data_IF_264982418720
#
_entry.id   IF_264982418720
#
_cell.length_a   1.000
_cell.length_b   1.000
_cell.length_c   1.000
_cell.angle_alpha   90.00
_cell.angle_beta   90.00
_cell.angle_gamma   90.00
#
_symmetry.space_group_name_H-M   'P 1'
#
loop_
_entity.id
_entity.type
_entity.pdbx_description
1 polymer ?
#
# COMPACT_ATOMS: atom_id res chain seq x y z
N UNK A 1 -2.36 8.73 18.06
CA UNK A 1 -2.45 8.91 17.57
C UNK A 1 -2.80 8.58 17.50
N UNK A 2 -3.26 8.86 17.41
CA UNK A 2 -3.62 9.00 17.25
C UNK A 2 -3.10 8.49 16.34
N UNK A 3 -2.76 8.04 17.96
CA UNK A 3 -2.37 7.44 16.44
C UNK A 3 -2.51 7.80 15.19
N UNK A 4 -2.02 8.58 14.74
CA UNK A 4 -3.29 9.04 13.60
C UNK A 4 -2.16 8.71 12.55
N UNK A 5 -2.61 7.74 11.78
CA UNK A 5 -1.80 7.70 10.38
C UNK A 5 -1.91 8.90 9.68
N UNK A 6 -0.94 9.68 9.76
CA UNK A 6 -0.46 10.90 8.73
C UNK A 6 -0.42 10.51 7.35
N UNK A 7 -1.74 10.74 6.44
CA UNK A 7 -1.86 10.12 5.12
C UNK A 7 -1.17 10.73 4.16
N UNK A 8 -1.28 12.35 4.60
CA UNK A 8 -0.60 13.37 4.17
C UNK A 8 1.08 13.19 3.52
N UNK A 9 1.51 13.29 4.81
CA UNK A 9 2.67 12.95 5.10
C UNK A 9 3.48 11.94 4.75
N UNK A 10 3.06 10.39 5.11
CA UNK A 10 3.16 8.99 4.96
C UNK A 10 3.18 9.19 3.35
N UNK A 11 2.17 9.53 2.73
CA UNK A 11 2.11 9.27 1.30
C UNK A 11 3.28 9.88 0.34
N UNK A 12 4.06 10.82 1.20
CA UNK A 12 5.04 11.68 0.54
C UNK A 12 6.08 11.19 0.43
N UNK A 13 6.59 10.19 1.58
CA UNK A 13 7.73 9.85 1.94
C UNK A 13 8.19 8.54 1.49
N UNK A 14 9.63 8.14 1.60
CA UNK A 14 9.54 6.61 1.15
C UNK A 14 9.41 5.58 2.54
N UNK A 15 8.68 4.82 2.36
CA UNK A 15 8.22 3.85 3.52
C UNK A 15 9.94 3.19 3.96
N UNK A 16 9.83 3.14 4.66
CA UNK A 16 11.33 3.08 6.25
C UNK A 16 10.37 1.07 6.49
N UNK A 17 10.88 0.51 6.00
CA UNK A 17 10.83 -0.93 6.10
C UNK A 17 12.09 -1.54 7.01
N UNK A 18 11.98 -2.83 7.56
CA UNK A 18 12.88 -3.54 8.00
C UNK A 18 13.21 -4.34 6.99
N UNK A 19 14.51 -4.97 7.49
CA UNK A 19 15.14 -5.98 7.05
C UNK A 19 14.55 -6.88 6.03
N UNK A 20 14.42 -7.33 5.03
CA UNK A 20 14.10 -8.37 4.40
C UNK A 20 14.13 -9.60 4.74
N UNK A 21 13.29 -10.49 4.34
CA UNK A 21 11.99 -10.43 3.49
C UNK A 21 10.97 -9.87 4.09
N UNK A 22 10.34 -9.13 3.29
CA UNK A 22 8.88 -8.87 3.58
C UNK A 22 7.79 -8.79 2.15
N UNK A 23 6.96 -7.99 2.47
CA UNK A 23 6.11 -8.55 1.42
C UNK A 23 5.39 -6.75 1.10
N UNK A 24 4.89 -6.98 -0.04
CA UNK A 24 4.23 -5.91 -0.94
C UNK A 24 3.26 -6.44 -1.20
N UNK A 25 2.01 -5.68 -1.52
CA UNK A 25 0.47 -5.55 -2.20
C UNK A 25 0.96 -4.21 -2.85
N UNK A 26 0.57 -4.10 -4.38
CA UNK A 26 0.72 -3.57 -5.27
C UNK A 26 -0.71 -3.32 -5.80
N UNK A 27 -1.13 -2.21 -5.80
CA UNK A 27 -2.71 -1.71 -6.38
C UNK A 27 -2.53 -0.79 -7.12
N UNK A 28 -2.83 -1.44 -8.67
CA UNK A 28 -3.09 -0.40 -9.58
C UNK A 28 -4.45 -0.18 -10.14
N UNK A 29 -4.39 0.74 -10.05
CA UNK A 29 -6.05 1.04 -10.79
C UNK A 29 -6.19 2.58 -11.65
N UNK A 30 -7.69 2.72 -12.45
CA UNK A 30 -8.18 3.35 -13.28
C UNK A 30 -9.17 3.83 -12.21
N UNK A 31 -9.20 5.03 -12.33
CA UNK A 31 -10.43 5.92 -11.33
C UNK A 31 -11.43 6.23 -12.57
N UNK A 32 -12.98 6.37 -12.05
CA UNK A 32 -13.82 6.91 -13.02
C UNK A 32 -13.97 8.37 -12.46
N UNK A 33 -14.65 8.98 -13.08
CA UNK A 33 -14.76 10.44 -12.99
C UNK A 33 -15.87 11.17 -12.00
N UNK A 34 -14.96 12.18 -11.21
CA UNK A 34 -15.48 12.45 -10.29
C UNK A 34 -15.08 11.42 -8.66
N UNK A 35 -15.20 12.46 -7.91
CA UNK A 35 -14.66 11.87 -6.37
C UNK A 35 -15.60 11.19 -5.83
N UNK A 36 -17.04 11.22 -5.94
CA UNK A 36 -17.76 10.08 -5.11
C UNK A 36 -17.85 9.62 -3.83
N UNK A 37 -17.24 10.37 -3.04
CA UNK A 37 -15.85 9.88 -1.97
C UNK A 37 -15.21 9.23 -1.68
N UNK A 38 -14.52 8.78 -2.93
CA UNK A 38 -13.00 8.42 -3.13
C UNK A 38 -12.20 9.05 -2.28
N UNK A 39 -12.00 10.04 -2.27
CA UNK A 39 -11.14 10.68 -1.01
C UNK A 39 -10.85 10.31 0.12
N UNK A 40 -12.26 10.11 0.70
CA UNK A 40 -12.60 9.95 2.05
C UNK A 40 -12.27 8.63 2.33
N UNK A 41 -12.85 7.60 1.32
CA UNK A 41 -12.60 6.64 1.30
C UNK A 41 -11.21 5.87 1.67
N UNK A 42 -10.06 6.31 0.75
CA UNK A 42 -8.64 6.56 0.45
C UNK A 42 -8.06 6.40 1.83
N UNK A 43 -8.51 7.80 2.09
CA UNK A 43 -7.99 8.08 3.99
C UNK A 43 -8.50 7.17 4.50
N UNK A 44 -9.52 6.55 5.05
CA UNK A 44 -10.10 5.75 5.52
C UNK A 44 -9.30 4.36 5.44
N UNK A 45 -8.85 3.89 4.23
CA UNK A 45 -8.57 2.33 3.99
C UNK A 45 -7.15 3.16 4.39
N UNK A 46 -6.34 3.57 4.09
CA UNK A 46 -4.92 4.04 4.74
C UNK A 46 -4.56 3.82 6.17
N UNK A 47 -6.08 4.86 6.63
CA UNK A 47 -5.81 4.76 8.50
C UNK A 47 -6.45 3.33 9.18
N UNK A 48 -6.98 2.60 8.31
CA UNK A 48 -7.66 1.05 8.42
C UNK A 48 -6.29 0.57 8.36
N UNK A 49 -5.44 0.57 7.02
CA UNK A 49 -4.16 -0.29 6.99
C UNK A 49 -3.19 0.06 8.00
N UNK A 50 -3.03 1.15 8.11
CA UNK A 50 -2.03 1.33 9.56
C UNK A 50 -1.99 0.57 10.76
N UNK A 51 -3.42 0.32 11.28
CA UNK A 51 -3.63 -0.31 12.62
C UNK A 51 -3.82 -1.94 12.16
N UNK A 52 -3.17 -2.27 11.01
CA UNK A 52 -3.33 -3.95 11.00
C UNK A 52 -2.18 -4.46 11.25
N UNK A 53 -2.32 -5.57 12.29
CA UNK A 53 -1.08 -6.09 12.80
C UNK A 53 -0.39 -6.54 11.28
N UNK A 54 0.93 -6.27 11.77
CA UNK A 54 2.31 -6.97 10.05
C UNK A 54 2.43 -5.70 9.38
N UNK A 55 1.10 -4.38 9.60
CA UNK A 55 1.59 -3.27 8.48
C UNK A 55 2.80 -2.70 9.08
N UNK A 56 3.38 -2.48 7.44
CA UNK A 56 5.14 -1.87 7.47
C UNK A 56 5.09 -0.64 6.66
N UNK A 57 3.82 -0.30 5.70
CA UNK A 57 3.96 1.21 5.32
C UNK A 57 3.85 1.42 4.24
N UNK A 58 3.35 2.41 3.71
CA UNK A 58 2.57 2.29 2.31
C UNK A 58 3.37 3.65 1.49
N UNK A 59 2.91 3.78 0.54
CA UNK A 59 3.70 4.77 -1.08
C UNK A 59 2.38 4.84 -1.92
N UNK A 60 2.33 5.46 -2.28
CA UNK A 60 1.08 6.11 -3.48
C UNK A 60 1.25 7.39 -4.46
N UNK A 61 1.34 7.25 -5.59
CA UNK A 61 1.36 8.20 -6.50
C UNK A 61 0.14 8.16 -7.69
N UNK A 62 -0.55 9.06 -8.07
CA UNK A 62 -1.67 9.05 -8.89
C UNK A 62 -1.50 10.21 -9.90
N UNK A 63 -1.63 10.07 -11.07
CA UNK A 63 -1.78 10.53 -12.29
C UNK A 63 -2.59 10.08 -13.33
N UNK A 64 -3.59 10.08 -13.54
CA UNK A 64 -4.19 8.90 -14.66
C UNK A 64 -4.42 7.34 -14.11
N UNK A 65 -3.02 7.21 -14.27
CA UNK A 65 -2.83 5.82 -13.63
C UNK A 65 -2.36 5.45 -11.97
N UNK A 66 -2.93 4.96 -11.40
CA UNK A 66 -2.61 5.71 -9.57
C UNK A 66 -1.75 3.55 -9.05
N UNK A 67 -0.88 4.24 -8.55
CA UNK A 67 -0.36 2.69 -7.97
C UNK A 67 -0.32 3.00 -6.19
N UNK A 68 -0.39 2.44 -5.61
CA UNK A 68 -0.31 2.22 -4.29
C UNK A 68 0.31 0.77 -4.08
N UNK A 69 1.68 0.77 -2.71
CA UNK A 69 2.22 -0.06 -2.52
C UNK A 69 2.02 -0.04 -1.07
N UNK A 70 1.81 -0.93 -0.52
CA UNK A 70 1.52 -1.29 1.07
C UNK A 70 2.79 -2.71 1.05
N UNK A 71 3.23 -1.93 2.47
CA UNK A 71 4.53 -3.17 3.06
C UNK A 71 3.74 -4.16 4.29
N UNK A 72 4.11 -5.27 4.27
CA UNK A 72 3.48 -6.22 5.33
C UNK A 72 4.77 -7.34 5.43
N UNK A 73 4.42 -7.61 6.81
CA UNK A 73 5.63 -8.87 7.37
C UNK A 73 5.41 -10.08 7.07
N UNK A 74 4.44 -10.35 6.48
CA UNK A 74 3.78 -11.64 6.53
C UNK A 74 2.25 -12.14 5.19
N UNK A 75 2.32 -12.88 4.38
CA UNK A 75 1.18 -13.16 3.77
C UNK A 75 -0.17 -13.54 4.89
N UNK A 76 -0.26 -13.65 6.04
CA UNK A 76 -0.88 -13.77 7.00
C UNK A 76 -1.71 -11.70 7.27
N UNK A 77 -0.47 -11.57 7.10
CA UNK A 77 -1.45 -10.16 7.60
C UNK A 77 -1.64 -9.42 6.21
N UNK A 78 -1.68 -9.56 5.14
CA UNK A 78 -1.74 -9.03 3.71
C UNK A 78 -3.45 -10.20 3.64
N UNK A 79 -3.49 -10.85 4.10
CA UNK A 79 -5.00 -12.06 4.41
C UNK A 79 -5.84 -11.28 4.80
N UNK A 80 -5.50 -11.04 6.25
CA UNK A 80 -6.44 -10.13 7.00
C UNK A 80 -6.83 -9.15 7.00
N UNK A 81 -5.94 -8.29 6.11
CA UNK A 81 -5.94 -6.43 5.94
C UNK A 81 -6.90 -7.10 4.56
N UNK A 82 -6.52 -8.03 3.39
CA UNK A 82 -7.61 -8.22 2.21
C UNK A 82 -8.91 -8.35 2.81
N UNK A 83 -9.17 -9.07 3.93
CA UNK A 83 -10.78 -9.38 4.47
C UNK A 83 -11.26 -7.97 5.18
N UNK A 84 -10.39 -7.45 5.61
CA UNK A 84 -11.42 -6.46 6.06
C UNK A 84 -11.10 -5.24 5.43
N UNK A 85 -10.67 -5.07 4.26
CA UNK A 85 -10.26 -3.74 3.32
C UNK A 85 -11.67 -3.98 2.34
N UNK A 86 -11.91 -5.69 2.35
CA UNK A 86 -13.04 -5.88 1.11
C UNK A 86 -14.15 -5.31 2.03
N UNK A 87 -14.30 -5.62 3.07
CA UNK A 87 -15.62 -5.63 3.67
C UNK A 87 -15.87 -4.04 3.99
N UNK A 88 -15.24 -3.13 4.24
CA UNK A 88 -15.08 -2.15 4.21
C UNK A 88 -15.35 -1.29 3.20
N UNK A 89 -14.98 -1.47 2.31
CA UNK A 89 -14.93 -1.16 0.69
C UNK A 89 -16.87 -1.84 0.17
N UNK A 90 -16.88 -3.12 0.62
CA UNK A 90 -18.65 -3.49 0.42
C UNK A 90 -19.55 -2.39 1.34
N UNK A 91 -19.65 -2.16 2.53
CA UNK A 91 -19.88 -1.62 4.11
C UNK A 91 -20.17 -0.04 2.58
N UNK A 92 -19.26 0.70 2.13
CA UNK A 92 -19.23 1.82 1.26
C UNK A 92 -19.64 1.97 -0.28
N UNK A 93 -20.37 0.91 -0.70
CA UNK A 93 -20.97 0.58 -1.75
C UNK A 93 -19.86 0.52 -2.70
N UNK A 94 -18.47 0.18 -2.65
CA UNK A 94 -17.81 -0.30 -3.58
C UNK A 94 -17.12 -0.22 -4.60
N UNK A 95 -16.08 -0.83 -5.28
CA UNK A 95 -15.26 -0.55 -6.26
C UNK A 95 -15.94 0.10 -7.38
N UNK A 96 -17.14 -0.47 -7.94
CA UNK A 96 -17.63 -0.29 -8.99
C UNK A 96 -18.08 1.44 -9.00
N UNK A 97 -17.70 2.11 -8.28
CA UNK A 97 -18.26 3.61 -8.36
C UNK A 97 -17.08 4.80 -8.21
N UNK A 98 -16.07 3.99 -7.80
CA UNK A 98 -14.43 4.57 -7.72
C UNK A 98 -13.81 3.83 -9.28
N UNK A 99 -13.84 2.71 -9.31
CA UNK A 99 -12.58 2.30 -10.67
C UNK A 99 -13.51 1.79 -11.61
N UNK A 100 -12.66 1.97 -12.45
CA UNK A 100 -12.91 1.28 -13.85
C UNK A 100 -12.07 0.19 -14.39
N UNK A 101 -11.01 -0.13 -13.22
CA UNK A 101 -10.40 -0.88 -13.73
C UNK A 101 -9.39 -1.00 -12.25
N UNK A 102 -8.94 -2.24 -11.97
CA UNK A 102 -7.72 -2.36 -10.74
C UNK A 102 -7.03 -3.66 -11.40
N UNK A 103 -5.84 -3.79 -10.50
CA UNK A 103 -5.47 -4.70 -10.51
C UNK A 103 -4.60 -4.85 -9.30
N UNK A 104 -4.34 -5.81 -8.57
CA UNK A 104 -3.53 -6.44 -7.50
C UNK A 104 -2.26 -7.31 -7.67
N UNK A 105 -1.03 -7.08 -7.17
CA UNK A 105 -0.01 -7.80 -6.93
C UNK A 105 0.38 -8.32 -5.76
N UNK A 106 0.84 -9.52 -5.62
CA UNK A 106 1.29 -9.73 -3.88
C UNK A 106 2.45 -10.21 -4.36
N UNK A 107 3.83 -9.47 -3.56
CA UNK A 107 5.00 -10.46 -3.89
C UNK A 107 5.77 -9.99 -2.96
N UNK A 108 6.97 -10.84 -3.03
CA UNK A 108 7.97 -10.83 -1.52
C UNK A 108 9.23 -9.93 -2.30
N UNK A 109 10.01 -9.42 -1.32
CA UNK A 109 10.90 -8.36 -1.38
C UNK A 109 11.94 -9.20 -0.40
N UNK A 110 12.95 -9.38 -1.58
CA UNK A 110 14.00 -10.38 -1.02
C UNK A 110 15.18 -9.47 -0.65
N UNK A 111 15.34 -8.33 -1.49
CA UNK A 111 16.43 -7.70 -1.30
C UNK A 111 16.05 -5.76 -1.40
N UNK A 112 16.18 -5.06 -0.19
CA UNK A 112 16.15 -3.53 -1.22
C UNK A 112 17.02 -3.26 -0.44
N UNK A 113 17.49 -1.63 -1.19
CA UNK A 113 18.53 -1.08 -0.74
C UNK A 113 18.18 0.38 -0.54
N UNK A 114 19.14 1.62 -0.37
CA UNK A 114 18.71 3.05 0.07
C UNK A 114 19.71 3.86 -0.25
N UNK A 115 19.96 4.97 -0.52
CA UNK A 115 21.38 5.69 -0.66
C UNK A 115 22.15 5.68 0.53
N UNK A 116 21.40 5.65 1.74
CA UNK A 116 21.91 5.36 3.02
C UNK A 116 22.77 4.35 3.35
N UNK A 117 22.02 3.14 2.96
CA UNK A 117 23.08 2.10 3.41
C UNK A 117 22.72 1.29 1.73
N UNK A 118 23.73 1.46 1.32
CA UNK A 118 23.52 0.61 -0.42
C UNK A 118 23.83 -0.29 -0.50
N UNK A 119 23.60 -1.06 -1.41
CA UNK A 119 23.83 -3.22 -1.16
C UNK A 119 25.68 -3.28 -0.87
N UNK A 120 25.33 -4.47 0.20
CA UNK A 120 26.95 -4.86 0.60
C UNK A 120 27.10 -5.69 -0.55
N UNK A 121 28.21 -5.58 -0.61
CA UNK A 121 28.89 -6.93 -1.19
C UNK A 121 28.28 -7.81 -2.10
N UNK A 122 27.22 -7.34 -2.65
CA UNK A 122 26.64 -8.50 -3.65
C UNK A 122 26.97 -8.38 -4.70
N UNK A 123 28.12 -8.79 -5.36
CA UNK A 123 28.80 -8.56 -6.42
C UNK A 123 27.89 -8.72 -7.60
N UNK A 124 28.12 -7.57 -8.56
CA UNK A 124 27.64 -8.15 -9.55
C UNK A 124 25.38 -8.17 -10.01
N UNK A 125 25.25 -7.43 -8.82
CA UNK A 125 24.19 -7.89 -8.84
C UNK A 125 23.07 -7.27 -9.35
N UNK A 126 23.04 -7.10 -10.87
CA UNK A 126 22.28 -6.06 -11.03
C UNK A 126 20.81 -5.61 -10.95
N UNK A 127 20.60 -4.34 -10.93
CA UNK A 127 19.26 -4.16 -10.42
C UNK A 127 18.02 -5.03 -11.24
#
# INVERSE_FOLDING_TARGET
MSADYDFTEDSMSIAATPAPPYYAVIFTSLRTEGDNGYSAMAEAMVGLAATQPGFLGIESAREGLGITVSYWDSLESIAVWKRNSAHQVAQRRGHEIWYDSFKVRICRVDRDYDMATPPQAAPAEPL
#
